data_IF_394202195470
#
_entry.id   IF_394202195470
#
_cell.length_a   1.000
_cell.length_b   1.000
_cell.length_c   1.000
_cell.angle_alpha   90.00
_cell.angle_beta   90.00
_cell.angle_gamma   90.00
#
_symmetry.space_group_name_H-M   'P 1'
#
loop_
_entity.id
_entity.type
_entity.pdbx_description
1 polymer ?
#
# COMPACT_ATOMS: atom_id res chain seq x y z
N UNK A 1 -19.12 -23.13 20.84
CA UNK A 1 -20.22 -21.71 20.37
C UNK A 1 -19.27 -20.90 18.83
N UNK A 2 -20.10 -21.05 18.02
CA UNK A 2 -19.33 -20.87 16.82
C UNK A 2 -19.04 -18.85 16.80
N UNK A 3 -18.27 -18.67 15.86
CA UNK A 3 -18.16 -17.23 16.15
C UNK A 3 -19.67 -16.45 15.02
N UNK A 4 -19.90 -15.55 15.43
CA UNK A 4 -20.82 -14.89 14.54
C UNK A 4 -20.30 -14.47 13.46
N UNK A 5 -20.94 -14.59 12.08
CA UNK A 5 -20.73 -14.34 10.64
C UNK A 5 -20.56 -12.42 10.75
N UNK A 6 -19.73 -12.12 10.21
CA UNK A 6 -18.90 -11.24 9.96
C UNK A 6 -20.51 -10.59 8.64
N UNK A 7 -21.52 -10.43 8.78
CA UNK A 7 -22.11 -10.06 7.77
C UNK A 7 -22.29 -8.46 7.53
N UNK A 8 -21.74 -7.83 6.35
CA UNK A 8 -22.08 -6.21 6.56
C UNK A 8 -21.28 -6.13 4.94
N UNK A 9 -22.05 -6.75 3.90
CA UNK A 9 -21.61 -6.29 2.68
C UNK A 9 -22.83 -5.61 2.51
N UNK A 10 -23.03 -4.23 2.32
CA UNK A 10 -24.50 -3.35 1.61
C UNK A 10 -24.08 -3.55 0.26
N UNK A 11 -25.14 -4.31 -0.24
CA UNK A 11 -25.56 -3.71 -1.60
C UNK A 11 -26.47 -3.30 -1.72
N UNK A 12 -26.53 -2.18 -2.31
CA UNK A 12 -27.93 -1.48 -2.07
C UNK A 12 -27.64 -0.12 -2.03
N UNK A 13 -27.97 0.87 -3.14
CA UNK A 13 -27.96 2.07 -3.02
C UNK A 13 -26.68 2.92 -3.74
N UNK A 14 -27.08 3.33 -5.15
CA UNK A 14 -26.67 4.62 -5.50
C UNK A 14 -26.94 5.83 -5.00
N UNK A 15 -26.17 5.85 -3.67
CA UNK A 15 -26.35 6.41 -2.64
C UNK A 15 -24.95 7.46 -2.44
N UNK A 16 -25.09 8.65 -2.81
CA UNK A 16 -24.14 9.58 -2.97
C UNK A 16 -22.38 9.36 -2.63
N UNK A 17 -21.58 9.10 -3.04
CA UNK A 17 -20.03 9.23 -2.77
C UNK A 17 -19.64 10.82 -2.85
N UNK A 18 -19.88 11.66 -1.99
CA UNK A 18 -19.21 12.70 -2.44
C UNK A 18 -19.04 13.21 -0.68
N UNK A 19 -18.35 13.74 -1.02
CA UNK A 19 -16.79 14.42 0.14
C UNK A 19 -16.05 13.20 0.66
N UNK A 20 -14.81 13.35 0.61
CA UNK A 20 -13.78 12.99 1.05
C UNK A 20 -13.79 13.68 2.10
N UNK A 21 -14.03 13.57 3.43
CA UNK A 21 -14.20 14.41 4.50
C UNK A 21 -12.68 14.47 5.09
N UNK A 22 -12.30 15.31 5.93
CA UNK A 22 -11.28 15.86 6.50
C UNK A 22 -11.05 14.74 7.45
N UNK A 23 -12.33 13.69 7.75
CA UNK A 23 -12.32 13.38 9.08
C UNK A 23 -11.33 11.66 8.55
N UNK A 24 -11.26 11.21 7.41
CA UNK A 24 -10.42 10.20 6.23
C UNK A 24 -9.24 10.29 7.01
N UNK A 25 -8.59 11.61 7.04
CA UNK A 25 -7.22 11.48 7.10
C UNK A 25 -7.03 11.91 8.70
N UNK A 26 -7.86 12.17 9.38
CA UNK A 26 -7.86 12.11 10.99
C UNK A 26 -7.58 10.32 11.53
N UNK A 27 -8.57 9.47 10.49
CA UNK A 27 -8.44 7.87 10.68
C UNK A 27 -7.04 7.60 10.44
N UNK A 28 -6.46 8.10 9.81
CA UNK A 28 -5.07 7.35 9.05
C UNK A 28 -4.00 7.36 10.04
N UNK A 29 -4.19 8.40 11.05
CA UNK A 29 -3.25 7.95 12.56
C UNK A 29 -3.78 7.00 12.98
N UNK A 30 -4.89 6.73 13.41
CA UNK A 30 -5.15 5.68 14.29
C UNK A 30 -5.24 4.24 13.42
N UNK A 31 -5.05 4.04 11.72
CA UNK A 31 -5.58 2.81 11.06
C UNK A 31 -4.31 2.66 10.13
N UNK A 32 -2.97 2.59 10.27
CA UNK A 32 -2.09 2.80 9.90
C UNK A 32 -2.00 1.41 8.44
N UNK A 33 -2.23 0.52 8.46
CA UNK A 33 -2.73 -0.39 7.67
C UNK A 33 -3.71 0.13 6.74
N UNK A 34 -3.36 0.46 5.14
CA UNK A 34 -4.04 0.68 4.15
C UNK A 34 -4.04 -0.82 3.04
N UNK A 35 -5.39 -1.37 2.96
CA UNK A 35 -5.66 -2.02 1.75
C UNK A 35 -6.22 -1.44 0.34
N UNK A 36 -5.76 -2.11 -0.48
CA UNK A 36 -6.14 -1.61 -1.51
C UNK A 36 -6.57 -2.49 -2.50
N UNK A 37 -7.60 -2.29 -3.53
CA UNK A 37 -7.89 -3.46 -4.25
C UNK A 37 -8.68 -3.00 -5.28
N UNK A 38 -8.24 -3.09 -6.77
CA UNK A 38 -9.02 -2.39 -8.39
C UNK A 38 -9.61 -3.35 -8.35
N UNK A 39 -11.26 -2.84 -9.63
CA UNK A 39 -11.79 -3.63 -10.14
C UNK A 39 -12.28 -2.97 -11.49
N UNK A 40 -12.29 -3.27 -12.28
CA UNK A 40 -12.50 -2.68 -13.60
C UNK A 40 -13.32 -3.71 -14.73
N UNK A 41 -13.53 -2.91 -15.16
CA UNK A 41 -14.57 -3.70 -16.68
C UNK A 41 -13.77 -3.37 -17.83
N UNK A 42 -12.76 -4.42 -18.51
CA UNK A 42 -11.98 -4.42 -19.44
C UNK A 42 -12.98 -4.64 -20.53
N UNK A 43 -12.84 -3.61 -21.75
CA UNK A 43 -13.92 -3.29 -22.55
C UNK A 43 -13.11 -4.51 -23.33
N UNK A 44 -14.31 -5.33 -24.38
CA UNK A 44 -14.09 -6.07 -25.14
C UNK A 44 -13.28 -5.75 -26.34
N UNK A 45 -12.16 -6.02 -26.39
CA UNK A 45 -11.08 -5.77 -27.39
C UNK A 45 -10.28 -7.01 -27.31
N UNK A 46 -8.95 -6.71 -28.65
CA UNK A 46 -7.97 -8.01 -28.29
C UNK A 46 -7.63 -7.94 -27.12
N UNK A 47 -7.22 -8.75 -26.64
CA UNK A 47 -6.24 -9.18 -26.08
C UNK A 47 -5.20 -8.65 -25.89
N UNK A 48 -4.31 -7.89 -24.73
CA UNK A 48 -3.09 -7.43 -24.92
C UNK A 48 -2.36 -8.67 -25.30
N UNK A 49 -1.03 -8.24 -26.25
CA UNK A 49 -0.14 -9.27 -26.71
C UNK A 49 0.48 -10.12 -25.53
N UNK A 50 0.66 -10.86 -25.63
CA UNK A 50 1.71 -12.05 -24.70
C UNK A 50 2.47 -11.71 -24.60
N UNK A 51 2.78 -11.29 -23.25
CA UNK A 51 4.12 -10.54 -22.68
C UNK A 51 5.11 -11.12 -23.67
N UNK A 52 6.04 -10.36 -24.14
CA UNK A 52 7.08 -10.68 -25.09
C UNK A 52 7.99 -10.92 -24.30
N UNK A 53 8.14 -12.08 -24.19
CA UNK A 53 9.39 -12.95 -23.34
C UNK A 53 8.46 -13.01 -21.95
N UNK A 54 9.04 -14.41 -20.91
CA UNK A 54 8.75 -13.80 -19.68
C UNK A 54 9.36 -13.22 -18.76
N UNK A 55 9.96 -12.01 -19.43
CA UNK A 55 10.55 -10.77 -18.66
C UNK A 55 9.49 -10.09 -17.67
N UNK A 56 10.36 -9.59 -16.83
CA UNK A 56 9.19 -8.62 -16.04
C UNK A 56 8.80 -7.61 -16.68
N UNK A 57 9.48 -6.80 -17.36
CA UNK A 57 9.78 -5.85 -18.60
C UNK A 57 8.28 -5.80 -19.37
N UNK A 58 8.20 -6.89 -20.14
CA UNK A 58 7.08 -7.73 -20.67
C UNK A 58 5.78 -7.85 -19.64
N UNK A 59 6.22 -8.13 -18.72
CA UNK A 59 4.81 -8.53 -17.74
C UNK A 59 4.41 -6.56 -17.27
N UNK A 60 5.00 -5.71 -17.10
CA UNK A 60 5.14 -4.66 -16.84
C UNK A 60 4.29 -3.57 -17.62
N UNK A 61 4.83 -3.89 -19.27
CA UNK A 61 3.91 -3.61 -20.47
C UNK A 61 2.37 -3.93 -20.64
N UNK A 62 2.29 -5.23 -20.25
CA UNK A 62 0.91 -5.95 -19.81
C UNK A 62 0.17 -5.09 -18.79
N UNK A 63 0.45 -5.05 -17.85
CA UNK A 63 -0.21 -4.64 -17.21
C UNK A 63 -0.58 -2.59 -17.55
N UNK A 64 1.02 -1.91 -17.61
CA UNK A 64 0.24 -0.39 -18.38
C UNK A 64 -0.66 -0.39 -19.50
N UNK A 65 -0.27 -1.44 -20.45
CA UNK A 65 -1.48 -1.60 -21.46
C UNK A 65 -2.79 -1.90 -21.56
N UNK A 66 -3.03 -2.74 -20.20
CA UNK A 66 -4.41 -2.96 -19.33
C UNK A 66 -5.21 -1.51 -18.48
N UNK A 67 -4.23 -1.63 -17.76
CA UNK A 67 -4.90 -0.15 -17.16
C UNK A 67 -4.85 0.96 -17.81
N UNK A 68 -4.17 1.54 -18.78
CA UNK A 68 -4.15 2.00 -19.80
C UNK A 68 -5.55 2.52 -21.04
N UNK A 69 -6.40 1.05 -20.85
CA UNK A 69 -7.51 1.14 -21.75
C UNK A 69 -8.14 0.63 -21.17
N UNK A 70 -8.19 1.25 -19.71
CA UNK A 70 -9.85 1.17 -18.75
C UNK A 70 -10.05 2.78 -18.50
N UNK A 71 -11.27 2.85 -18.53
CA UNK A 71 -12.21 4.12 -18.25
C UNK A 71 -13.15 4.18 -17.30
N UNK A 72 -13.25 3.30 -16.89
CA UNK A 72 -14.21 2.94 -15.45
C UNK A 72 -13.45 2.03 -14.45
N UNK A 73 -13.52 2.33 -13.28
CA UNK A 73 -12.54 1.72 -12.43
C UNK A 73 -13.10 1.40 -11.06
N UNK A 74 -13.22 0.79 -10.17
CA UNK A 74 -13.89 1.28 -8.38
C UNK A 74 -12.39 0.78 -7.98
N UNK A 75 -12.37 1.34 -7.02
CA UNK A 75 -11.32 1.29 -5.85
C UNK A 75 -12.01 1.35 -4.92
N UNK A 76 -11.54 0.18 -4.67
CA UNK A 76 -11.83 -0.20 -2.55
C UNK A 76 -10.52 -0.46 -1.63
N UNK A 77 -11.05 1.02 -0.52
CA UNK A 77 -9.90 1.36 0.15
C UNK A 77 -10.39 0.71 1.38
N UNK A 78 -9.52 0.00 2.46
CA UNK A 78 -9.93 0.16 3.64
C UNK A 78 -8.54 0.61 4.67
N UNK A 79 -9.29 1.12 5.71
CA UNK A 79 -7.95 1.39 6.70
C UNK A 79 -7.98 0.60 7.98
N UNK A 80 -7.44 -0.26 8.38
CA UNK A 80 -7.48 -1.10 9.52
C UNK A 80 -5.92 -1.04 10.11
N UNK A 81 -6.39 -1.03 11.69
CA UNK A 81 -5.19 -1.53 13.01
C UNK A 81 -4.82 -2.21 12.86
N UNK A 82 -3.37 -2.41 13.61
CA UNK A 82 -2.58 -3.29 13.53
C UNK A 82 -3.21 -5.08 13.76
N UNK A 83 -4.50 -4.66 14.95
CA UNK A 83 -5.69 -5.57 15.50
C UNK A 83 -6.28 -6.38 14.28
N UNK A 84 -6.32 -5.59 13.27
CA UNK A 84 -6.94 -5.98 11.89
C UNK A 84 -8.68 -5.63 12.07
N UNK A 85 -8.79 -4.21 12.90
CA UNK A 85 -10.23 -3.51 13.09
C UNK A 85 -9.91 -2.30 12.21
N UNK A 86 -11.26 -2.60 11.49
CA UNK A 86 -11.85 -1.12 10.20
C UNK A 86 -11.94 0.02 10.66
N UNK A 87 -11.32 0.63 9.89
CA UNK A 87 -11.69 2.03 10.61
C UNK A 87 -13.14 2.42 10.34
N UNK A 88 -14.19 2.76 11.32
CA UNK A 88 -15.57 3.09 11.41
C UNK A 88 -15.79 1.71 10.88
N UNK A 89 -15.48 0.28 10.52
CA UNK A 89 -16.29 -0.86 10.62
C UNK A 89 -16.43 -0.69 8.88
N UNK A 90 -15.50 -0.26 8.09
CA UNK A 90 -16.20 0.39 6.88
C UNK A 90 -15.14 0.13 5.91
N UNK A 91 -15.37 -0.58 4.23
CA UNK A 91 -14.50 -0.56 3.29
C UNK A 91 -15.20 0.67 2.24
N UNK A 92 -14.12 1.66 2.03
CA UNK A 92 -14.51 2.64 0.99
C UNK A 92 -14.17 2.03 -0.35
N UNK A 93 -15.61 2.63 -1.18
CA UNK A 93 -15.14 1.94 -2.95
C UNK A 93 -15.43 3.45 -3.62
N UNK A 94 -14.62 3.35 -4.16
CA UNK A 94 -14.78 4.89 -5.02
C UNK A 94 -14.81 4.70 -6.65
N UNK A 95 -15.97 4.85 -7.46
CA UNK A 95 -16.32 5.08 -8.74
C UNK A 95 -14.85 5.69 -9.48
N UNK A 96 -14.60 5.54 -10.27
CA UNK A 96 -13.60 6.34 -10.46
C UNK A 96 -14.04 6.06 -12.55
N UNK A 97 -14.31 7.21 -13.41
CA UNK A 97 -14.07 7.35 -14.50
C UNK A 97 -13.02 8.32 -14.99
N UNK A 98 -13.15 8.40 -16.34
CA UNK A 98 -11.87 9.02 -17.34
C UNK A 98 -11.64 10.52 -16.50
N UNK A 99 -12.11 10.86 -15.46
CA UNK A 99 -11.63 11.95 -15.24
C UNK A 99 -12.07 11.90 -13.18
N UNK A 100 -10.80 11.74 -12.56
CA UNK A 100 -11.03 12.08 -11.12
C UNK A 100 -11.48 13.66 -10.53
N UNK A 101 -12.37 13.59 -10.05
CA UNK A 101 -12.97 14.93 -9.19
C UNK A 101 -11.44 15.30 -8.57
N UNK A 102 -11.40 16.25 -8.15
CA UNK A 102 -10.19 17.00 -7.45
C UNK A 102 -10.24 16.45 -6.24
N UNK A 103 -11.40 15.70 -5.44
CA UNK A 103 -11.33 15.67 -4.07
C UNK A 103 -10.47 13.84 -4.14
N UNK A 104 -11.18 13.09 -4.91
CA UNK A 104 -10.71 11.84 -5.19
C UNK A 104 -9.04 11.91 -5.41
N UNK A 105 -8.87 12.92 -5.93
CA UNK A 105 -7.47 13.11 -5.87
C UNK A 105 -6.81 13.25 -4.53
N UNK A 106 -6.85 14.75 -4.24
CA UNK A 106 -6.59 14.57 -2.99
C UNK A 106 -6.38 13.70 -1.86
N UNK A 107 -7.80 13.08 -1.92
CA UNK A 107 -7.76 11.54 -1.19
C UNK A 107 -6.60 10.42 -1.56
N UNK A 108 -6.01 10.44 -2.57
CA UNK A 108 -5.14 9.30 -3.05
C UNK A 108 -3.57 10.02 -2.68
N UNK A 109 -3.76 11.42 -3.05
CA UNK A 109 -2.53 11.93 -2.26
C UNK A 109 -2.44 12.00 -1.36
N UNK A 110 -3.84 11.96 -0.30
CA UNK A 110 -3.53 11.99 1.47
C UNK A 110 -2.79 10.87 1.77
N UNK A 111 -3.24 9.09 1.05
CA UNK A 111 -3.53 8.08 1.27
C UNK A 111 -1.86 7.48 1.06
N UNK A 112 -1.51 8.39 -0.05
CA UNK A 112 0.07 8.16 -0.72
C UNK A 112 1.51 8.93 -0.54
N UNK A 113 1.02 10.41 -0.01
CA UNK A 113 1.86 11.82 0.12
C UNK A 113 2.14 12.08 1.40
N UNK A 114 1.18 11.87 2.43
CA UNK A 114 0.89 12.45 3.81
C UNK A 114 2.27 12.33 4.60
N UNK A 115 3.11 13.38 4.23
CA UNK A 115 4.94 13.48 5.12
C UNK A 115 4.70 13.43 6.31
N UNK A 116 3.53 13.75 6.70
CA UNK A 116 3.34 13.71 8.49
C UNK A 116 2.73 12.10 8.66
N UNK A 117 2.74 10.87 7.96
CA UNK A 117 2.60 9.35 8.04
C UNK A 117 3.99 8.78 8.04
N UNK A 118 4.42 8.96 9.79
CA UNK A 118 5.52 8.06 9.37
C UNK A 118 5.37 6.64 9.89
N UNK A 119 4.68 6.02 10.00
CA UNK A 119 4.34 4.65 9.63
C UNK A 119 3.19 4.21 8.76
N UNK A 120 3.00 4.42 7.52
CA UNK A 120 1.77 4.17 7.15
C UNK A 120 2.04 2.82 6.09
N UNK A 121 1.77 1.11 6.22
CA UNK A 121 1.48 0.65 5.86
C UNK A 121 0.56 0.43 4.23
N UNK A 122 0.63 0.34 2.88
CA UNK A 122 0.04 -0.24 2.02
C UNK A 122 0.66 -1.94 1.97
N UNK A 123 -1.13 -2.34 1.44
CA UNK A 123 -1.12 -3.92 1.51
C UNK A 123 -2.00 -3.96 0.02
N UNK A 124 -1.59 -4.72 -0.84
CA UNK A 124 -2.23 -5.50 -1.48
C UNK A 124 -2.21 -7.06 -2.16
N UNK A 125 -3.27 -7.44 -2.86
CA UNK A 125 -2.75 -8.72 -3.71
C UNK A 125 -2.62 -9.09 -4.83
N UNK A 126 -1.99 -9.26 -5.13
CA UNK A 126 -1.88 -9.16 -6.62
C UNK A 126 -1.76 -7.99 -7.48
N UNK A 127 -0.73 -6.76 -6.64
CA UNK A 127 -1.53 -5.64 -6.55
C UNK A 127 -0.62 -4.72 -7.61
N UNK A 128 -0.29 -5.41 -8.75
CA UNK A 128 -0.03 -4.86 -9.61
C UNK A 128 -0.24 -3.91 -10.80
N UNK A 129 -1.83 -4.42 -11.17
CA UNK A 129 -2.73 -3.75 -11.53
C UNK A 129 -3.37 -2.67 -10.54
N UNK A 130 -3.46 -3.10 -9.25
CA UNK A 130 -4.10 -1.87 -8.71
C UNK A 130 -2.98 -0.72 -8.02
N UNK A 131 -1.70 -0.80 -8.13
CA UNK A 131 -0.72 0.16 -8.16
C UNK A 131 -0.91 0.66 -8.83
N UNK A 132 -0.75 0.58 -9.85
CA UNK A 132 -0.74 1.22 -11.41
C UNK A 132 -1.77 1.81 -11.38
N UNK A 133 -2.92 1.39 -11.20
CA UNK A 133 -4.28 2.72 -11.00
C UNK A 133 -3.98 3.80 -10.28
N UNK A 134 -3.45 3.60 -9.03
CA UNK A 134 -3.43 4.59 -8.27
C UNK A 134 -2.47 5.33 -8.53
N UNK A 135 -1.06 4.67 -9.02
CA UNK A 135 0.36 5.59 -9.83
C UNK A 135 -0.66 6.70 -11.02
N UNK A 136 -1.10 5.65 -11.83
CA UNK A 136 -2.21 6.71 -12.72
C UNK A 136 -2.29 7.96 -12.48
N UNK A 137 -3.47 8.21 -11.06
CA UNK A 137 -3.78 9.26 -10.63
C UNK A 137 -3.56 10.28 -9.95
N UNK A 138 -2.33 9.65 -8.77
CA UNK A 138 -1.48 10.43 -8.45
C UNK A 138 -0.42 11.33 -9.30
N UNK A 139 -0.13 10.87 -10.07
CA UNK A 139 0.91 11.98 -10.85
C UNK A 139 0.03 13.10 -11.46
N UNK A 140 -1.24 12.88 -11.71
CA UNK A 140 -2.13 13.86 -12.58
C UNK A 140 -2.46 13.98 -14.24
N UNK A 141 -1.09 13.46 -14.52
CA UNK A 141 -1.00 13.31 -16.03
C UNK A 141 -1.64 12.06 -16.95
N UNK A 142 -2.48 11.27 -15.87
CA UNK A 142 -3.11 10.20 -16.43
C UNK A 142 -2.56 9.40 -17.45
N UNK A 143 -1.42 9.08 -17.72
CA UNK A 143 -0.44 8.23 -18.26
C UNK A 143 0.52 7.40 -16.98
N UNK A 144 0.95 6.23 -17.39
CA UNK A 144 1.54 5.28 -16.36
C UNK A 144 3.00 5.83 -17.16
N UNK A 145 4.22 5.84 -16.53
CA UNK A 145 5.31 5.69 -16.70
C UNK A 145 5.93 4.67 -17.69
N UNK A 146 6.45 5.08 -18.67
CA UNK A 146 6.86 4.57 -20.29
C UNK A 146 8.04 3.21 -19.55
N UNK A 147 8.06 2.54 -19.07
CA UNK A 147 9.08 1.90 -18.30
C UNK A 147 8.62 1.31 -17.17
N UNK A 148 9.46 -0.18 -16.49
CA UNK A 148 9.39 -0.91 -15.33
C UNK A 148 9.74 -0.03 -13.89
N UNK A 149 11.11 0.15 -14.21
CA UNK A 149 11.66 0.89 -13.45
C UNK A 149 11.50 2.03 -13.25
N UNK A 150 10.83 3.14 -14.19
CA UNK A 150 10.30 4.48 -13.86
C UNK A 150 9.13 4.41 -13.21
N UNK A 151 8.27 3.06 -13.32
CA UNK A 151 7.13 3.15 -12.63
C UNK A 151 7.64 3.07 -11.03
N UNK A 152 8.85 1.32 -11.36
CA UNK A 152 8.79 1.01 -9.53
C UNK A 152 9.15 2.16 -8.86
N UNK A 153 10.19 3.43 -9.27
CA UNK A 153 10.88 4.41 -9.02
C UNK A 153 9.59 4.75 -8.43
N UNK A 154 8.67 5.41 -9.28
CA UNK A 154 7.75 6.69 -9.21
C UNK A 154 6.55 6.10 -7.89
N UNK A 155 6.54 4.78 -7.87
CA UNK A 155 5.63 4.23 -7.19
C UNK A 155 6.24 4.00 -5.52
N UNK A 156 7.73 3.83 -5.65
CA UNK A 156 8.15 3.65 -3.95
C UNK A 156 8.64 4.62 -3.73
N UNK A 157 8.33 6.27 -4.36
CA UNK A 157 8.37 7.43 -3.64
C UNK A 157 7.50 7.72 -3.43
N UNK A 158 6.07 6.91 -3.65
CA UNK A 158 4.41 7.16 -2.82
C UNK A 158 4.17 5.89 -1.70
N UNK A 159 4.65 5.14 -2.21
CA UNK A 159 4.30 3.97 -1.46
C UNK A 159 5.54 3.26 -0.69
N UNK A 160 6.56 3.50 0.15
CA UNK A 160 7.64 3.10 0.44
C UNK A 160 7.56 1.91 1.63
N UNK A 161 6.34 1.86 1.93
CA UNK A 161 5.91 0.80 2.67
C UNK A 161 5.01 0.06 2.15
N UNK A 162 5.04 -0.83 1.00
CA UNK A 162 4.44 -1.90 -0.03
C UNK A 162 4.68 -3.12 0.34
N UNK A 163 3.68 -3.55 0.74
CA UNK A 163 3.63 -5.27 0.59
C UNK A 163 2.70 -5.89 -0.05
N UNK A 164 2.88 -6.72 -1.22
CA UNK A 164 1.77 -7.33 -2.25
C UNK A 164 1.94 -8.36 -1.09
N UNK A 165 0.90 -9.33 -0.81
CA UNK A 165 0.42 -10.38 0.08
C UNK A 165 0.95 -11.46 -0.57
N UNK A 166 0.58 -11.81 -1.84
CA UNK A 166 0.91 -13.02 -2.54
C UNK A 166 2.56 -12.92 -2.98
N UNK A 167 3.53 -11.87 -2.86
CA UNK A 167 4.57 -12.38 -2.44
C UNK A 167 5.30 -12.55 -1.66
N UNK A 168 4.22 -11.97 -0.04
CA UNK A 168 5.09 -12.81 1.13
C UNK A 168 4.35 -13.72 1.31
N UNK A 169 3.78 -14.60 0.62
CA UNK A 169 3.05 -16.12 0.69
C UNK A 169 3.74 -16.81 -0.11
N UNK A 170 4.09 -16.51 -1.24
CA UNK A 170 4.79 -17.40 -2.26
C UNK A 170 6.54 -17.26 -2.50
N UNK A 171 6.68 -16.69 -2.39
CA UNK A 171 7.92 -15.60 -2.55
C UNK A 171 9.22 -16.13 -1.35
N UNK A 172 10.11 -17.04 -1.81
CA UNK A 172 11.20 -17.15 -1.08
C UNK A 172 12.44 -16.65 -1.28
N UNK A 173 13.13 -15.30 -0.22
CA UNK A 173 14.01 -14.75 -0.36
C UNK A 173 15.28 -15.58 -0.94
N UNK A 174 16.50 -14.63 -1.76
CA UNK A 174 17.70 -14.78 -2.46
C UNK A 174 18.43 -16.40 -0.86
N UNK A 175 18.29 -15.47 0.53
CA UNK A 175 18.69 -16.34 1.33
C UNK A 175 18.07 -17.79 1.81
N UNK A 176 17.17 -18.26 0.80
CA UNK A 176 16.28 -19.23 0.79
C UNK A 176 15.64 -19.26 2.03
N UNK A 177 14.90 -18.19 3.03
CA UNK A 177 13.78 -18.07 4.28
C UNK A 177 12.67 -18.12 3.57
N UNK A 178 12.10 -19.05 4.38
CA UNK A 178 10.90 -19.36 4.15
C UNK A 178 9.43 -17.81 4.05
N UNK A 179 9.24 -17.80 3.29
CA UNK A 179 8.00 -16.99 2.99
C UNK A 179 7.56 -16.78 4.25
N UNK A 180 7.62 -15.35 4.48
CA UNK A 180 7.20 -14.80 6.11
C UNK A 180 5.24 -15.37 6.17
N UNK A 181 4.44 -15.12 5.11
CA UNK A 181 3.46 -15.88 5.07
C UNK A 181 3.10 -16.99 4.80
N UNK A 182 3.92 -18.00 5.85
CA UNK A 182 3.95 -19.26 5.66
C UNK A 182 2.30 -19.84 5.82
N UNK A 183 0.78 -19.13 5.38
CA UNK A 183 -0.48 -19.27 5.70
C UNK A 183 -1.22 -19.75 4.66
N UNK A 184 -2.21 -20.64 4.77
CA UNK A 184 -2.87 -20.77 3.35
C UNK A 184 -3.01 -19.31 2.99
N UNK A 185 -3.32 -19.00 1.03
CA UNK A 185 -3.65 -17.58 1.23
C UNK A 185 -5.06 -16.62 1.52
N UNK A 186 -6.15 -17.75 1.76
CA UNK A 186 -7.29 -17.21 2.56
C UNK A 186 -6.70 -16.60 4.07
N UNK A 187 -5.62 -16.76 4.58
CA UNK A 187 -5.29 -16.44 5.78
C UNK A 187 -4.19 -15.45 6.05
N UNK A 188 -3.60 -15.19 4.21
CA UNK A 188 -2.60 -14.33 4.10
C UNK A 188 -2.71 -12.67 5.43
N UNK A 189 -3.80 -11.74 4.64
CA UNK A 189 -4.00 -10.89 5.79
C UNK A 189 -4.01 -10.81 7.04
N UNK A 190 -4.06 -11.88 7.73
CA UNK A 190 -4.58 -12.27 9.26
C UNK A 190 -2.83 -12.45 9.10
N UNK A 191 -2.16 -13.08 8.73
CA UNK A 191 -0.57 -13.01 8.90
C UNK A 191 0.03 -12.20 8.98
N UNK A 192 0.24 -11.21 8.11
CA UNK A 192 0.42 -9.80 7.81
C UNK A 192 -0.03 -9.41 9.02
N UNK A 193 -1.11 -9.31 9.80
CA UNK A 193 -0.82 -8.67 10.72
C UNK A 193 -0.48 -9.05 11.42
N UNK A 194 -0.43 -10.35 11.87
CA UNK A 194 0.35 -11.01 13.09
C UNK A 194 2.32 -10.02 13.15
N UNK A 195 2.70 -10.46 11.64
CA UNK A 195 4.17 -9.59 11.38
C UNK A 195 4.33 -7.99 12.22
N UNK A 196 2.58 -7.03 11.26
CA UNK A 196 3.10 -5.98 11.83
C UNK A 196 2.87 -5.53 13.62
N UNK A 197 2.20 -6.53 13.85
CA UNK A 197 1.57 -6.47 15.23
C UNK A 197 3.07 -6.65 16.34
N UNK A 198 3.40 -7.40 15.67
CA UNK A 198 5.08 -8.13 16.35
C UNK A 198 6.20 -7.40 15.96
N UNK A 199 6.11 -6.42 15.09
CA UNK A 199 7.70 -5.82 14.38
C UNK A 199 7.23 -4.23 13.75
N UNK A 200 7.71 -3.31 13.68
CA UNK A 200 8.32 -2.17 13.41
C UNK A 200 7.58 -1.85 12.01
N UNK A 201 7.02 -1.42 11.13
CA UNK A 201 7.26 -1.40 9.60
C UNK A 201 8.28 -0.58 9.83
N UNK A 202 9.70 -1.34 8.68
CA UNK A 202 10.84 -0.87 8.95
C UNK A 202 12.36 -2.30 9.12
N UNK A 203 11.62 -2.81 10.07
CA UNK A 203 12.51 -3.35 10.93
C UNK A 203 13.12 -5.01 10.09
N UNK A 204 12.06 -5.68 9.19
CA UNK A 204 11.56 -6.81 9.05
C UNK A 204 11.61 -7.29 7.56
N UNK A 205 10.82 -6.32 6.96
CA UNK A 205 9.91 -6.76 5.50
C UNK A 205 10.55 -6.09 4.51
N UNK A 206 12.03 -5.27 4.56
CA UNK A 206 12.86 -4.49 3.54
C UNK A 206 12.77 -5.43 2.66
N UNK A 207 13.11 -6.63 2.16
CA UNK A 207 13.34 -7.65 1.03
C UNK A 207 12.19 -7.68 0.45
N UNK A 208 11.00 -7.56 0.93
CA UNK A 208 9.36 -7.72 0.86
C UNK A 208 8.85 -5.89 -0.26
N UNK A 209 9.37 -5.35 0.28
CA UNK A 209 9.04 -3.97 0.69
C UNK A 209 8.88 -3.38 -0.80
N UNK A 210 8.04 -3.29 -1.84
CA UNK A 210 8.31 -2.61 -2.78
C UNK A 210 8.27 -3.81 -3.95
N UNK A 211 7.72 -4.80 -3.81
CA UNK A 211 7.89 -5.83 -4.13
C UNK A 211 6.43 -6.13 -4.64
N UNK A 212 6.07 -6.50 -6.02
CA UNK A 212 5.22 -6.50 -6.99
C UNK A 212 5.16 -7.78 -7.47
N UNK A 213 3.94 -8.72 -6.81
CA UNK A 213 4.09 -10.01 -7.63
C UNK A 213 4.03 -9.85 -9.73
N UNK A 214 4.59 -10.42 -10.53
CA UNK A 214 4.79 -10.33 -11.63
C UNK A 214 5.35 -9.27 -12.13
N UNK A 215 5.88 -8.24 -11.31
CA UNK A 215 6.50 -6.99 -11.66
C UNK A 215 7.31 -6.98 -10.91
N UNK A 216 8.37 -7.74 -10.01
CA UNK A 216 9.55 -8.38 -9.52
C UNK A 216 9.79 -7.00 -8.13
N UNK A 217 11.17 -6.96 -8.10
CA UNK A 217 11.13 -5.49 -6.82
C UNK A 217 12.00 -4.63 -7.84
N UNK A 218 12.35 -3.52 -7.03
CA UNK A 218 12.28 -2.09 -7.44
C UNK A 218 13.90 -1.54 -7.11
N UNK A 219 14.93 -3.01 -6.65
CA UNK A 219 16.05 -2.76 -6.32
C UNK A 219 16.98 -2.11 -7.28
N UNK A 220 17.55 -1.03 -7.31
CA UNK A 220 18.39 -0.17 -8.18
C UNK A 220 19.18 0.05 -6.83
N UNK A 221 20.31 0.46 -6.80
CA UNK A 221 21.80 0.50 -5.86
C UNK A 221 21.00 1.67 -4.95
N UNK A 222 20.06 2.91 -5.68
CA UNK A 222 20.12 3.81 -5.17
C UNK A 222 18.96 3.84 -4.28
N UNK A 223 17.98 2.73 -5.03
CA UNK A 223 16.69 2.85 -4.00
C UNK A 223 17.39 1.86 -2.63
N UNK A 224 18.23 0.47 -3.04
CA UNK A 224 18.72 0.52 -1.78
C UNK A 224 19.50 0.59 -1.00
N UNK A 225 20.01 2.26 -1.45
CA UNK A 225 20.67 2.73 -0.20
C UNK A 225 19.64 4.29 0.17
N UNK A 226 18.67 4.42 -0.54
CA UNK A 226 17.18 4.86 0.31
C UNK A 226 16.27 4.11 1.53
N UNK A 227 16.34 2.82 0.81
CA UNK A 227 15.77 1.82 1.92
C UNK A 227 17.04 1.82 2.71
N UNK A 228 18.35 1.33 2.78
CA UNK A 228 18.98 1.81 3.89
C UNK A 228 19.32 2.60 4.75
N UNK A 229 19.00 3.79 4.06
CA UNK A 229 19.14 5.37 4.76
C UNK A 229 17.86 5.30 5.51
N UNK A 230 16.72 5.30 4.95
CA UNK A 230 15.47 5.14 5.88
C UNK A 230 15.61 4.29 7.33
N UNK A 231 15.89 3.21 6.95
CA UNK A 231 16.08 1.78 7.83
C UNK A 231 17.35 2.53 9.58
N UNK A 232 18.30 3.13 8.78
CA UNK A 232 19.27 3.81 9.72
C UNK A 232 18.41 5.08 10.39
N UNK A 233 17.34 6.05 9.81
CA UNK A 233 16.32 6.99 10.30
C UNK A 233 15.31 6.50 11.39
N UNK A 234 14.87 5.51 10.56
CA UNK A 234 13.90 5.06 11.53
C UNK A 234 14.80 4.10 13.19
N UNK A 235 15.87 3.84 12.87
CA UNK A 235 16.66 3.26 14.16
C UNK A 235 16.73 3.98 14.83
N UNK A 236 17.59 5.78 14.51
CA UNK A 236 18.25 6.41 15.28
C UNK A 236 16.58 7.26 16.02
N UNK A 237 15.25 7.51 15.37
CA UNK A 237 14.49 7.78 16.17
C UNK A 237 13.96 6.68 16.98
N UNK A 238 14.23 5.35 16.88
CA UNK A 238 13.67 4.74 17.99
C UNK A 238 14.19 4.42 19.30
N UNK A 239 15.90 4.58 18.74
CA UNK A 239 17.08 4.79 19.49
C UNK A 239 16.69 6.04 20.82
N UNK A 240 16.53 7.37 19.68
CA UNK A 240 16.18 8.50 20.50
C UNK A 240 14.62 8.60 21.72
N UNK A 241 13.71 7.63 20.74
CA UNK A 241 12.28 7.12 21.96
C UNK A 241 13.09 6.68 23.20
N UNK A 242 13.90 5.68 23.12
CA UNK A 242 14.43 4.89 23.95
C UNK A 242 15.10 5.81 25.36
N UNK A 243 16.35 6.32 24.92
CA UNK A 243 17.02 7.19 25.70
C UNK A 243 16.16 8.34 25.98
N UNK A 244 14.98 9.05 25.52
CA UNK A 244 14.27 10.26 26.23
C UNK A 244 13.29 9.29 27.02
N UNK A 245 12.96 8.48 26.75
CA UNK A 245 11.85 7.52 28.23
C UNK A 245 12.76 7.26 29.29
N UNK A 246 14.08 6.97 29.08
CA UNK A 246 15.27 6.97 30.29
C UNK A 246 15.65 8.14 30.77
N UNK A 247 15.96 9.14 30.30
CA UNK A 247 16.07 10.13 30.99
C UNK A 247 15.53 11.25 31.99
N UNK A 248 13.47 10.63 31.17
CA UNK A 248 12.43 11.79 31.40
C UNK A 248 11.64 10.64 32.09
N UNK A 249 11.80 10.12 32.59
CA UNK A 249 10.87 8.63 33.07
C UNK A 249 9.25 9.51 33.99
N UNK A 250 8.35 9.15 33.42
CA UNK A 250 6.95 9.63 33.49
C UNK A 250 6.38 10.87 32.21
N UNK A 251 7.40 11.06 31.55
CA UNK A 251 6.66 11.89 30.45
C UNK A 251 6.58 10.92 29.00
N UNK A 252 4.97 11.28 28.30
CA UNK A 252 4.80 10.77 27.38
C UNK A 252 6.04 10.60 26.17
N UNK A 253 6.58 9.80 25.21
CA UNK A 253 7.49 10.11 24.23
C UNK A 253 6.10 10.48 23.19
N UNK A 254 4.94 11.01 22.72
CA UNK A 254 4.40 10.76 22.12
C UNK A 254 4.78 12.57 22.23
N UNK A 255 5.19 13.21 22.94
CA UNK A 255 4.85 14.51 22.77
C UNK A 255 6.38 15.23 21.81
N UNK A 256 7.23 14.03 21.78
CA UNK A 256 8.30 14.17 20.93
C UNK A 256 8.41 14.67 18.93
N UNK A 257 7.07 14.03 18.49
CA UNK A 257 6.91 13.97 17.34
C UNK A 257 6.11 15.45 17.05
N UNK A 258 6.19 15.99 18.16
CA UNK A 258 5.41 17.43 17.88
C UNK A 258 6.71 18.48 18.27
N UNK A 259 7.67 18.50 18.40
CA UNK A 259 8.77 19.50 18.38
C UNK A 259 9.28 20.01 17.17
N UNK A 260 9.16 21.09 17.03
CA UNK A 260 10.10 21.73 15.39
C UNK A 260 10.96 21.32 14.77
N UNK A 261 11.80 20.49 15.88
CA UNK A 261 13.47 20.39 15.47
C UNK A 261 13.73 18.76 15.13
N UNK A 262 12.33 17.40 14.87
CA UNK A 262 12.28 16.87 14.55
C UNK A 262 11.86 16.56 13.25
#
# INVERSE_FOLDING_TARGET
MPPPPCAGSSSGGCGQVRVVDARILALVRGFPIVAVATSHDVPAGPPPPPALGGTLDGSYEAVRAGVERVRFAQLGLALASRDGDLALGRVWRFHQGDHLGAEDKRFLAAVAVDPGRPDGVLVTRDGAEDVAYVVRHLKGVGALPPGREEFLRAFNTAFPELYDLKVMAEWTTLTQTEPPLAATWRDAFRGFLALVRDRMPGDVLVDYNAFLFGLGAADTIELMSIKRTRAKDAEGRRQMKELFRELCPGQDPANLDSLPFF
#
